data_IF_338265204010
#
_entry.id   IF_338265204010
#
_cell.length_a   1.000
_cell.length_b   1.000
_cell.length_c   1.000
_cell.angle_alpha   90.00
_cell.angle_beta   90.00
_cell.angle_gamma   90.00
#
_symmetry.space_group_name_H-M   'P 1'
#
loop_
_entity.id
_entity.type
_entity.pdbx_description
1 polymer ?
#
# COMPACT_ATOMS: atom_id res chain seq x y z
N UNK A 1 -72.66 49.44 1.13
CA UNK A 1 -71.88 49.72 0.87
C UNK A 1 -70.68 48.12 1.78
N UNK A 2 -70.81 47.24 0.80
CA UNK A 2 -70.26 46.13 0.96
C UNK A 2 -68.57 45.77 0.55
N UNK A 3 -67.96 45.54 1.80
CA UNK A 3 -66.41 45.34 1.70
C UNK A 3 -66.16 44.12 2.20
N UNK A 4 -65.51 43.89 0.92
CA UNK A 4 -65.29 42.40 0.11
C UNK A 4 -63.56 42.52 0.82
N UNK A 5 -63.29 41.49 2.22
CA UNK A 5 -62.06 40.71 2.41
C UNK A 5 -61.67 39.97 1.05
N UNK A 6 -60.26 40.37 0.59
CA UNK A 6 -59.34 39.47 -0.06
C UNK A 6 -58.46 38.69 0.83
N UNK A 7 -58.93 37.42 1.33
CA UNK A 7 -57.67 36.69 1.96
C UNK A 7 -56.86 36.10 1.27
N UNK A 8 -55.64 37.08 1.19
CA UNK A 8 -54.30 36.36 0.55
C UNK A 8 -53.54 34.98 0.92
N UNK A 9 -53.89 33.99 0.47
CA UNK A 9 -52.93 32.54 1.26
C UNK A 9 -51.69 32.59 0.64
N UNK A 10 -51.00 32.94 1.62
CA UNK A 10 -49.49 32.85 1.09
C UNK A 10 -49.05 31.78 1.49
N UNK A 11 -48.50 30.66 0.26
CA UNK A 11 -47.84 29.49 0.29
C UNK A 11 -46.34 29.63 0.75
N UNK A 12 -46.05 29.22 1.88
CA UNK A 12 -44.64 29.32 1.96
C UNK A 12 -44.53 28.37 1.57
N UNK A 13 -43.49 28.37 0.64
CA UNK A 13 -42.46 27.06 -0.05
C UNK A 13 -41.28 26.94 0.83
N UNK A 14 -41.36 25.97 2.18
CA UNK A 14 -40.49 25.08 2.65
C UNK A 14 -39.35 25.04 1.87
N UNK A 15 -38.63 25.27 1.25
CA UNK A 15 -37.33 24.46 1.01
C UNK A 15 -36.24 23.79 1.34
N UNK A 16 -36.76 22.80 2.03
CA UNK A 16 -36.13 21.66 2.71
C UNK A 16 -34.84 21.25 2.12
N UNK A 17 -33.71 21.87 3.02
CA UNK A 17 -32.34 21.85 2.36
C UNK A 17 -31.87 20.12 2.39
N UNK A 18 -32.41 19.39 1.75
CA UNK A 18 -32.14 17.94 2.25
C UNK A 18 -30.86 18.15 2.15
N UNK A 19 -30.33 17.65 3.41
CA UNK A 19 -28.39 17.83 3.49
C UNK A 19 -28.22 16.26 2.74
N UNK A 20 -27.67 16.46 1.64
CA UNK A 20 -27.23 15.69 0.62
C UNK A 20 -26.55 14.44 1.96
N UNK A 21 -26.81 13.18 1.90
CA UNK A 21 -25.98 12.35 3.23
C UNK A 21 -24.73 11.77 2.33
N UNK A 22 -23.55 12.13 3.24
CA UNK A 22 -22.47 11.66 2.48
C UNK A 22 -22.56 10.36 2.01
N UNK A 23 -21.55 9.25 1.40
CA UNK A 23 -21.04 8.21 2.23
C UNK A 23 -19.49 8.52 2.68
N UNK A 24 -19.40 7.85 3.96
CA UNK A 24 -18.72 7.92 4.49
C UNK A 24 -17.74 6.80 4.55
N UNK A 25 -16.34 6.79 4.22
CA UNK A 25 -15.61 5.94 4.07
C UNK A 25 -14.61 6.04 5.07
N UNK A 26 -14.23 5.20 6.01
CA UNK A 26 -13.31 5.07 6.61
C UNK A 26 -11.52 4.63 6.38
N UNK A 27 -10.24 5.54 6.66
CA UNK A 27 -9.30 5.20 6.49
C UNK A 27 -8.56 4.69 7.86
N UNK A 28 -7.39 3.76 8.30
CA UNK A 28 -6.63 3.76 8.90
C UNK A 28 -5.74 3.77 8.51
N UNK A 29 -4.84 3.77 9.04
CA UNK A 29 -3.22 4.13 8.75
C UNK A 29 -1.89 4.63 9.85
N UNK A 30 -0.74 4.34 9.39
CA UNK A 30 -0.02 4.49 9.61
C UNK A 30 0.58 5.94 10.00
N UNK A 31 0.22 7.78 10.15
CA UNK A 31 0.51 8.60 10.36
C UNK A 31 1.84 9.38 11.06
N UNK A 32 1.85 8.19 12.34
CA UNK A 32 2.54 8.43 13.07
C UNK A 32 3.74 7.54 13.49
N UNK A 33 5.08 7.13 14.10
CA UNK A 33 5.33 6.06 14.30
C UNK A 33 6.62 5.95 13.23
N UNK A 34 7.05 4.33 13.04
CA UNK A 34 7.89 4.34 12.26
C UNK A 34 7.93 3.64 10.86
N UNK A 35 6.79 3.91 10.28
CA UNK A 35 6.40 4.00 9.09
C UNK A 35 5.39 4.87 8.34
N UNK A 36 5.39 5.74 9.32
CA UNK A 36 4.69 7.50 8.82
C UNK A 36 4.46 7.92 7.58
N UNK A 37 5.49 7.44 6.99
CA UNK A 37 5.69 8.29 5.39
C UNK A 37 4.44 7.12 4.55
N UNK A 38 4.30 5.54 4.91
CA UNK A 38 3.49 5.16 4.41
C UNK A 38 2.12 5.68 4.38
N UNK A 39 1.52 5.29 5.63
CA UNK A 39 0.27 6.29 5.73
C UNK A 39 0.09 7.35 5.39
N UNK A 40 1.04 8.41 5.56
CA UNK A 40 1.22 9.96 5.15
C UNK A 40 0.98 10.10 3.63
N UNK A 41 1.24 9.24 2.64
CA UNK A 41 1.22 8.74 1.61
C UNK A 41 0.60 8.29 0.59
N UNK A 42 -0.38 7.48 1.38
CA UNK A 42 -1.53 6.52 1.33
C UNK A 42 -2.62 7.00 1.18
N UNK A 43 -2.45 8.72 2.29
CA UNK A 43 -3.67 9.35 2.60
C UNK A 43 -4.19 10.79 2.03
N UNK A 44 -2.61 10.88 1.10
CA UNK A 44 -2.63 12.12 0.48
C UNK A 44 -2.96 11.52 -0.78
N UNK A 45 -2.95 9.98 -1.99
CA UNK A 45 -3.59 9.42 -2.77
C UNK A 45 -4.71 9.45 -2.61
N UNK A 46 -5.51 9.06 -1.78
CA UNK A 46 -6.34 8.72 -1.27
C UNK A 46 -7.53 9.93 -1.49
N UNK A 47 -7.26 10.96 -0.23
CA UNK A 47 -7.27 12.53 -1.28
C UNK A 47 -7.60 12.54 -2.25
N UNK A 48 -6.23 12.74 -3.19
CA UNK A 48 -6.46 13.15 -4.01
C UNK A 48 -7.47 12.48 -5.36
N UNK A 49 -7.83 11.32 -4.83
CA UNK A 49 -9.06 10.47 -5.57
C UNK A 49 -10.23 10.80 -5.17
N UNK A 50 -10.32 11.29 -3.61
CA UNK A 50 -11.48 12.23 -3.00
C UNK A 50 -12.32 13.37 -3.70
N UNK A 51 -11.07 14.04 -4.06
CA UNK A 51 -11.55 15.46 -4.79
C UNK A 51 -11.63 15.49 -6.30
N UNK A 52 -11.37 14.20 -7.05
CA UNK A 52 -11.63 14.28 -8.22
C UNK A 52 -13.22 13.86 -8.60
N UNK A 53 -13.21 12.03 -7.56
CA UNK A 53 -14.68 12.08 -7.61
C UNK A 53 -15.73 13.02 -7.36
N UNK A 54 -15.59 13.75 -5.86
CA UNK A 54 -16.05 14.76 -5.85
C UNK A 54 -16.41 15.69 -6.68
N UNK A 55 -15.57 16.22 -7.37
CA UNK A 55 -15.58 17.27 -8.43
C UNK A 55 -16.53 17.14 -10.04
N UNK A 56 -16.19 15.81 -9.87
CA UNK A 56 -17.40 14.79 -10.94
C UNK A 56 -18.64 14.37 -10.66
N UNK A 57 -19.01 15.10 -9.15
CA UNK A 57 -20.59 14.81 -8.88
C UNK A 57 -20.42 13.64 -7.35
N UNK A 58 -19.61 12.93 -7.43
CA UNK A 58 -19.42 12.16 -5.96
C UNK A 58 -19.97 10.39 -6.48
N UNK A 59 -20.19 9.91 -5.35
CA UNK A 59 -20.37 8.20 -5.83
C UNK A 59 -22.23 8.12 -5.46
N UNK A 60 -23.02 7.76 -6.56
CA UNK A 60 -24.64 7.55 -5.92
C UNK A 60 -25.28 8.85 -6.24
N UNK A 61 -24.33 10.12 -6.51
CA UNK A 61 -25.17 11.55 -6.30
C UNK A 61 -25.14 12.07 -5.21
N UNK A 62 -23.96 11.79 -4.48
CA UNK A 62 -23.57 11.88 -3.08
C UNK A 62 -22.26 12.17 -2.59
N UNK A 63 -21.88 13.40 -2.01
CA UNK A 63 -20.42 13.80 -1.56
C UNK A 63 -19.86 12.34 -1.04
N UNK A 64 -18.21 12.02 -0.97
CA UNK A 64 -17.45 11.41 -0.47
C UNK A 64 -17.08 11.69 0.57
N UNK A 65 -16.63 11.34 1.64
CA UNK A 65 -15.87 11.66 2.70
C UNK A 65 -14.98 10.72 3.22
N UNK A 66 -13.88 11.10 3.93
CA UNK A 66 -13.29 9.76 4.60
C UNK A 66 -12.71 10.07 5.87
N UNK A 67 -13.06 9.61 6.60
CA UNK A 67 -12.39 9.74 8.36
C UNK A 67 -11.19 8.78 8.17
N UNK A 68 -10.22 9.65 8.96
CA UNK A 68 -8.94 9.47 8.89
C UNK A 68 -8.58 8.90 10.21
N UNK A 69 -8.04 7.70 10.56
CA UNK A 69 -7.35 7.33 12.16
C UNK A 69 -6.38 6.86 11.96
N UNK A 70 -5.65 7.08 13.11
CA UNK A 70 -3.83 6.97 13.13
C UNK A 70 -3.30 5.99 13.96
N UNK A 71 -2.90 4.91 13.47
CA UNK A 71 -2.63 3.43 13.80
C UNK A 71 -1.44 3.10 14.62
N UNK A 72 -0.35 4.44 14.51
CA UNK A 72 0.59 4.54 15.40
C UNK A 72 1.28 3.83 14.72
N UNK A 73 1.76 3.24 13.75
CA UNK A 73 2.28 1.99 13.20
C UNK A 73 2.12 1.00 13.95
N UNK A 74 1.75 0.58 14.80
CA UNK A 74 0.94 -0.44 15.84
C UNK A 74 -0.51 -1.12 15.37
N UNK A 75 -0.15 -2.74 15.09
CA UNK A 75 -1.29 -3.51 15.32
C UNK A 75 -2.41 -3.48 15.85
N UNK A 76 -2.38 -3.12 17.37
CA UNK A 76 -3.37 -3.01 18.14
C UNK A 76 -4.14 -1.59 18.36
N UNK A 77 -3.16 -0.68 17.77
CA UNK A 77 -3.97 0.76 17.32
C UNK A 77 -4.77 0.23 15.92
N UNK A 78 -4.17 -0.28 15.42
CA UNK A 78 -5.05 -0.67 14.02
C UNK A 78 -6.29 -1.25 13.81
N UNK A 79 -6.70 -2.26 15.11
CA UNK A 79 -7.68 -2.54 15.32
C UNK A 79 -8.32 -1.58 15.96
N UNK A 80 -7.75 -0.78 17.21
CA UNK A 80 -8.70 0.43 17.69
C UNK A 80 -9.54 1.34 17.03
N UNK A 81 -8.47 1.63 16.03
CA UNK A 81 -8.23 2.69 14.86
C UNK A 81 -10.14 2.08 13.96
N UNK A 82 -10.24 0.73 13.59
CA UNK A 82 -11.18 0.07 12.84
C UNK A 82 -12.43 -0.16 13.41
N UNK A 83 -12.53 -0.19 14.87
CA UNK A 83 -13.61 -0.40 15.76
C UNK A 83 -14.00 0.98 16.11
N UNK A 84 -13.52 2.03 16.13
CA UNK A 84 -14.05 3.33 16.05
C UNK A 84 -14.58 3.93 14.53
N UNK A 85 -14.10 3.68 13.45
CA UNK A 85 -14.65 3.54 12.40
C UNK A 85 -15.90 2.71 11.80
N UNK A 86 -16.25 2.23 12.59
CA UNK A 86 -17.09 1.28 12.27
C UNK A 86 -18.51 1.38 13.08
N UNK A 87 -18.23 1.83 14.34
CA UNK A 87 -19.19 1.59 15.65
C UNK A 87 -19.72 2.82 15.88
N UNK A 88 -18.37 3.99 15.55
CA UNK A 88 -19.16 5.30 16.05
C UNK A 88 -19.09 6.25 14.81
N UNK A 89 -18.00 6.17 13.42
CA UNK A 89 -18.32 6.77 12.26
C UNK A 89 -19.07 6.34 11.39
N UNK A 90 -19.67 5.30 11.46
CA UNK A 90 -20.87 4.39 11.00
C UNK A 90 -20.27 4.22 9.18
N UNK A 91 -18.57 4.12 8.97
CA UNK A 91 -18.16 3.97 7.39
C UNK A 91 -18.87 2.89 7.12
N UNK A 92 -19.23 3.30 5.54
CA UNK A 92 -19.59 1.61 4.95
C UNK A 92 -18.60 0.61 4.14
N UNK A 93 -17.54 1.07 4.09
CA UNK A 93 -16.40 0.72 3.91
C UNK A 93 -15.00 1.61 4.67
N UNK A 94 -13.95 0.62 4.54
CA UNK A 94 -12.60 0.66 5.32
C UNK A 94 -11.58 0.44 4.40
N UNK A 95 -10.79 1.64 4.46
CA UNK A 95 -9.68 1.22 3.52
C UNK A 95 -7.98 1.28 4.46
N UNK A 96 -7.04 0.88 4.39
CA UNK A 96 -5.71 0.35 4.74
C UNK A 96 -5.99 -0.83 5.61
N UNK A 97 -4.60 -1.45 6.14
CA UNK A 97 -3.51 -0.51 6.17
C UNK A 97 -2.19 -1.36 5.04
N UNK A 98 -1.26 -0.49 4.81
CA UNK A 98 -0.37 -0.76 4.48
C UNK A 98 0.18 -2.11 4.97
N UNK A 99 0.89 -1.97 5.39
CA UNK A 99 1.48 -3.03 6.73
C UNK A 99 1.28 -4.45 6.96
N UNK A 100 1.78 -5.21 6.29
CA UNK A 100 0.56 -6.47 6.48
C UNK A 100 0.01 -7.25 8.21
N UNK A 101 0.94 -6.76 8.89
CA UNK A 101 0.90 -7.23 10.22
C UNK A 101 -0.32 -6.31 10.64
N UNK A 102 -0.40 -5.05 10.61
CA UNK A 102 -0.75 -4.49 10.96
C UNK A 102 -3.14 -4.39 10.38
N UNK A 103 -3.22 -4.63 9.08
CA UNK A 103 -3.98 -5.22 8.32
C UNK A 103 -4.42 -6.82 8.97
N UNK A 104 -3.76 -7.65 9.32
CA UNK A 104 -3.98 -8.89 10.00
C UNK A 104 -4.60 -8.62 11.07
N UNK A 105 -4.02 -7.63 11.89
CA UNK A 105 -4.83 -7.69 13.44
C UNK A 105 -6.30 -6.91 13.00
N UNK A 106 -6.58 -6.03 12.14
CA UNK A 106 -7.45 -4.99 12.17
C UNK A 106 -8.80 -5.57 11.15
N UNK A 107 -8.37 -6.68 9.93
CA UNK A 107 -9.17 -7.44 9.14
C UNK A 107 -10.04 -8.19 9.47
N UNK A 108 -10.28 -9.38 10.90
CA UNK A 108 -11.08 -9.24 11.46
C UNK A 108 -12.09 -9.02 12.17
N UNK A 109 -11.95 -7.67 12.47
CA UNK A 109 -13.12 -6.63 12.88
C UNK A 109 -14.22 -6.30 12.13
N UNK A 110 -13.25 -6.09 10.46
CA UNK A 110 -14.03 -5.62 9.16
C UNK A 110 -14.94 -6.87 9.13
N UNK A 111 -14.57 -8.31 8.66
CA UNK A 111 -14.90 -9.31 8.26
C UNK A 111 -16.49 -9.79 9.58
N UNK A 112 -16.17 -9.34 10.37
CA UNK A 112 -17.13 -9.94 11.77
C UNK A 112 -18.72 -8.61 11.24
N UNK A 113 -18.29 -7.52 11.37
CA UNK A 113 -18.68 -6.21 11.06
C UNK A 113 -19.40 -6.32 9.37
N UNK A 114 -18.86 -7.43 8.45
CA UNK A 114 -19.13 -7.24 7.16
C UNK A 114 -19.32 -6.11 6.89
N UNK A 115 -17.73 -5.01 6.87
CA UNK A 115 -17.76 -3.85 6.21
C UNK A 115 -16.55 -4.54 5.17
N UNK A 116 -16.54 -4.28 3.91
CA UNK A 116 -15.30 -4.30 2.95
C UNK A 116 -14.04 -3.45 3.75
N UNK A 117 -12.93 -4.31 3.45
CA UNK A 117 -11.86 -3.61 3.67
C UNK A 117 -10.74 -3.88 2.14
N UNK A 118 -10.51 -3.17 2.04
CA UNK A 118 -9.37 -2.80 0.26
C UNK A 118 -7.94 -2.14 0.87
N UNK A 119 -7.27 -3.15 1.24
CA UNK A 119 -5.86 -3.16 1.76
C UNK A 119 -5.36 -2.31 0.02
N UNK A 120 -4.54 -1.23 0.42
CA UNK A 120 -4.09 -0.49 -0.90
C UNK A 120 -2.63 -1.27 -1.01
N UNK A 121 -1.95 -1.59 0.13
CA UNK A 121 -0.53 -2.20 0.15
C UNK A 121 0.08 -3.44 1.01
N UNK A 122 -1.32 -4.04 1.53
CA UNK A 122 -0.50 -5.21 2.24
C UNK A 122 -0.22 -6.29 1.80
N UNK A 123 0.42 -6.67 1.28
CA UNK A 123 1.17 -8.08 0.32
C UNK A 123 1.46 -9.42 0.77
N UNK A 124 0.98 -9.53 1.95
CA UNK A 124 1.25 -11.03 2.73
C UNK A 124 0.03 -11.79 2.42
N UNK A 125 -0.16 -13.01 2.28
CA UNK A 125 -1.37 -13.24 1.17
C UNK A 125 -2.22 -13.92 2.36
N UNK A 126 -1.58 -13.86 3.61
CA UNK A 126 -2.63 -14.06 4.86
C UNK A 126 -3.87 -12.91 5.14
N UNK A 127 -3.60 -12.07 4.53
CA UNK A 127 -4.87 -10.52 4.60
C UNK A 127 -6.12 -10.86 4.04
N UNK A 128 -5.65 -11.69 2.88
CA UNK A 128 -7.15 -11.92 2.39
C UNK A 128 -7.71 -13.20 2.87
N UNK A 129 -6.98 -13.97 3.47
CA UNK A 129 -7.26 -14.98 3.50
C UNK A 129 -8.45 -15.10 5.25
N UNK A 130 -8.42 -14.21 5.74
CA UNK A 130 -8.94 -13.64 7.03
C UNK A 130 -10.48 -13.91 6.81
N UNK A 131 -11.00 -13.31 5.32
CA UNK A 131 -12.21 -13.41 5.21
C UNK A 131 -12.84 -12.92 3.95
N UNK A 132 -13.97 -13.22 3.25
CA UNK A 132 -14.60 -13.16 2.19
C UNK A 132 -14.79 -11.46 1.97
N UNK A 133 -14.53 -10.39 2.93
CA UNK A 133 -15.13 -9.07 2.78
C UNK A 133 -13.46 -8.16 2.82
N UNK A 134 -12.47 -8.92 2.92
CA UNK A 134 -10.92 -8.56 3.08
C UNK A 134 -10.75 -8.31 1.10
N UNK A 135 -10.34 -7.68 1.05
CA UNK A 135 -9.67 -7.26 -0.40
C UNK A 135 -8.28 -6.22 -0.39
N UNK A 136 -7.55 -6.93 -1.60
CA UNK A 136 -6.20 -5.72 -2.05
C UNK A 136 -6.36 -4.84 -3.07
N UNK A 137 -5.48 -4.13 -3.22
CA UNK A 137 -4.80 -3.83 -4.98
C UNK A 137 -3.71 -3.71 -4.71
N UNK A 138 -2.65 -4.39 -4.05
CA UNK A 138 -1.74 -4.65 -4.67
C UNK A 138 -1.44 -6.02 -5.41
N UNK A 139 0.00 -6.15 -5.41
CA UNK A 139 0.50 -7.71 -5.81
C UNK A 139 0.32 -8.47 -4.47
N UNK A 140 1.19 -9.42 -4.52
CA UNK A 140 0.99 -10.41 -3.35
C UNK A 140 2.54 -11.07 -2.97
N UNK A 141 2.97 -11.17 -2.05
CA UNK A 141 4.44 -11.81 -1.46
C UNK A 141 4.95 -13.20 -2.32
N UNK A 142 4.36 -14.15 -2.47
CA UNK A 142 4.85 -14.86 -3.36
C UNK A 142 4.92 -14.73 -4.66
N UNK A 143 4.91 -14.03 -5.67
CA UNK A 143 4.84 -13.66 -6.42
C UNK A 143 5.76 -12.48 -6.57
N UNK A 144 5.81 -11.51 -5.37
CA UNK A 144 7.00 -10.18 -5.06
C UNK A 144 8.80 -11.17 -4.63
N UNK A 145 8.57 -12.18 -4.12
CA UNK A 145 9.60 -12.30 -3.12
C UNK A 145 10.34 -13.76 -4.85
N UNK A 146 9.51 -14.34 -5.43
CA UNK A 146 9.91 -15.01 -6.63
C UNK A 146 10.88 -13.93 -7.77
N UNK A 147 9.92 -13.01 -7.82
CA UNK A 147 10.31 -12.02 -8.92
C UNK A 147 11.58 -11.22 -8.62
N UNK A 148 11.97 -11.12 -7.23
CA UNK A 148 13.15 -10.51 -6.86
C UNK A 148 14.30 -11.58 -7.09
N UNK A 149 13.78 -12.81 -6.41
CA UNK A 149 15.02 -14.12 -6.72
C UNK A 149 15.44 -14.43 -7.91
N UNK A 150 14.21 -14.16 -9.01
CA UNK A 150 14.65 -14.68 -10.61
C UNK A 150 15.22 -13.66 -10.98
N UNK A 151 15.43 -12.35 -10.92
CA UNK A 151 15.85 -10.92 -11.45
C UNK A 151 17.28 -11.38 -10.89
N UNK A 152 17.65 -10.94 -9.60
CA UNK A 152 19.14 -11.60 -8.78
C UNK A 152 20.11 -12.75 -9.91
N UNK A 153 19.18 -14.01 -9.90
CA UNK A 153 19.69 -15.28 -10.53
C UNK A 153 19.97 -14.97 -11.58
N UNK A 154 18.70 -14.40 -12.60
CA UNK A 154 19.13 -14.83 -14.20
C UNK A 154 19.27 -13.04 -14.26
N UNK A 155 19.00 -11.91 -14.39
CA UNK A 155 19.67 -11.12 -14.58
C UNK A 155 20.91 -10.68 -13.98
N UNK A 156 20.89 -10.52 -12.36
CA UNK A 156 22.46 -10.10 -11.87
C UNK A 156 23.40 -11.10 -11.58
N UNK A 157 22.98 -12.53 -12.37
CA UNK A 157 23.63 -13.46 -12.50
C UNK A 157 24.60 -14.13 -10.80
N UNK A 158 23.53 -13.91 -9.79
CA UNK A 158 24.31 -13.88 -8.68
C UNK A 158 23.69 -15.29 -7.94
N UNK A 159 24.47 -15.89 -6.96
CA UNK A 159 23.97 -17.35 -6.90
C UNK A 159 24.13 -17.80 -5.04
N UNK A 160 24.91 -16.88 -4.06
CA UNK A 160 24.81 -16.89 -3.31
C UNK A 160 24.02 -15.48 -1.95
N UNK A 161 23.38 -16.17 -1.47
CA UNK A 161 22.39 -14.92 -0.62
C UNK A 161 22.05 -14.98 0.73
N UNK A 162 22.47 -13.85 1.28
CA UNK A 162 22.23 -13.98 2.85
C UNK A 162 20.84 -13.46 2.88
N UNK A 163 20.22 -13.22 4.00
CA UNK A 163 18.89 -12.84 4.06
C UNK A 163 19.33 -12.02 5.57
N UNK A 164 18.39 -11.30 5.48
CA UNK A 164 18.63 -10.04 7.01
C UNK A 164 17.13 -9.55 7.05
N UNK A 165 16.39 -10.49 8.11
CA UNK A 165 14.71 -9.73 8.23
C UNK A 165 14.18 -9.50 9.32
N UNK A 166 13.55 -8.70 9.15
CA UNK A 166 12.46 -8.92 10.46
C UNK A 166 11.38 -9.66 11.02
N UNK A 167 11.77 -10.37 11.85
CA UNK A 167 11.15 -11.53 12.54
C UNK A 167 9.73 -10.73 13.68
N UNK A 168 9.57 -9.73 14.02
CA UNK A 168 8.01 -8.97 14.40
C UNK A 168 7.28 -9.03 13.22
N UNK A 169 7.58 -9.09 11.97
CA UNK A 169 6.92 -8.25 10.76
C UNK A 169 6.40 -9.43 9.81
N UNK A 170 4.81 -9.42 9.91
CA UNK A 170 4.53 -10.68 8.81
C UNK A 170 4.83 -10.67 7.13
N UNK A 171 4.66 -9.66 6.75
CA UNK A 171 5.37 -9.05 5.68
C UNK A 171 6.68 -9.53 5.23
N UNK A 172 7.83 -9.25 6.33
CA UNK A 172 9.12 -9.61 5.83
C UNK A 172 9.22 -10.86 5.89
N UNK A 173 8.98 -11.71 7.35
CA UNK A 173 8.79 -13.14 7.59
C UNK A 173 8.03 -13.86 6.25
N UNK A 174 7.02 -13.43 5.17
CA UNK A 174 6.48 -13.69 4.36
C UNK A 174 7.52 -13.65 2.94
N UNK A 175 8.25 -13.09 3.00
CA UNK A 175 9.20 -12.35 1.83
C UNK A 175 10.13 -13.30 1.92
N UNK A 176 10.73 -13.10 3.15
CA UNK A 176 12.42 -14.06 3.17
C UNK A 176 11.72 -15.49 2.93
N UNK A 177 10.41 -16.24 3.35
CA UNK A 177 10.24 -17.41 2.98
C UNK A 177 10.58 -17.86 1.68
N UNK A 178 9.56 -16.89 0.48
CA UNK A 178 9.26 -17.24 -0.56
C UNK A 178 10.36 -16.70 -1.64
N UNK A 179 11.36 -16.01 -1.15
CA UNK A 179 12.63 -15.72 -1.97
C UNK A 179 13.61 -16.81 -1.61
N UNK A 180 13.47 -17.29 -0.22
CA UNK A 180 14.46 -18.36 -0.22
C UNK A 180 14.07 -20.05 -0.64
N UNK A 181 13.01 -20.31 -0.87
CA UNK A 181 11.99 -21.04 -1.67
C UNK A 181 12.36 -20.56 -3.02
N UNK A 182 12.29 -19.83 -3.67
CA UNK A 182 12.76 -19.47 -5.12
C UNK A 182 13.91 -19.35 -5.71
N UNK A 183 15.18 -19.02 -4.35
CA UNK A 183 16.53 -19.07 -4.64
C UNK A 183 16.74 -20.82 -4.40
N UNK A 184 16.63 -21.74 -3.78
CA UNK A 184 16.50 -22.77 -3.78
C UNK A 184 16.33 -23.70 -4.97
N UNK A 185 14.79 -23.39 -5.70
CA UNK A 185 14.61 -24.08 -6.46
C UNK A 185 15.31 -23.96 -7.53
N UNK A 186 15.75 -22.48 -8.23
CA UNK A 186 16.51 -22.03 -9.41
C UNK A 186 18.05 -22.40 -9.27
N UNK A 187 18.42 -23.06 -7.94
CA UNK A 187 20.16 -23.75 -7.71
C UNK A 187 21.13 -22.87 -7.09
N UNK A 188 20.38 -21.19 -6.84
CA UNK A 188 20.99 -21.03 -5.90
C UNK A 188 20.98 -21.36 -4.11
N UNK A 189 22.11 -20.75 -3.74
CA UNK A 189 22.24 -20.88 -2.49
C UNK A 189 21.77 -19.90 -1.38
N UNK A 190 21.04 -20.01 -0.35
CA UNK A 190 21.04 -19.15 1.31
C UNK A 190 22.52 -19.35 2.29
N UNK A 191 23.43 -18.59 1.98
CA UNK A 191 24.35 -18.86 2.97
C UNK A 191 24.91 -18.41 4.50
N UNK A 192 23.53 -17.49 4.57
CA UNK A 192 23.43 -16.52 5.88
C UNK A 192 21.61 -16.56 5.87
N UNK A 193 21.30 -16.57 6.90
CA UNK A 193 19.46 -16.26 7.46
C UNK A 193 19.28 -15.87 9.05
N UNK A 194 19.58 -14.08 9.00
CA UNK A 194 19.67 -13.52 10.02
C UNK A 194 18.43 -12.54 10.15
N UNK A 195 18.06 -12.40 11.35
CA UNK A 195 16.92 -11.54 11.99
C UNK A 195 17.36 -10.45 12.99
N UNK A 196 16.42 -9.44 12.97
CA UNK A 196 16.13 -7.92 13.82
C UNK A 196 14.79 -8.14 14.14
N UNK A 197 14.53 -7.29 15.18
CA UNK A 197 13.03 -6.79 15.24
C UNK A 197 12.76 -5.65 15.23
N UNK A 198 11.77 -5.33 14.71
CA UNK A 198 11.08 -3.87 14.09
C UNK A 198 11.76 -2.68 15.62
N UNK A 199 12.11 -1.26 14.83
CA UNK A 199 12.56 -0.83 15.56
C UNK A 199 13.70 -0.85 16.08
N UNK A 200 14.38 -1.99 15.49
CA UNK A 200 15.84 -1.92 15.87
C UNK A 200 17.15 -1.22 15.34
N UNK A 201 18.15 -0.45 15.71
CA UNK A 201 18.94 0.19 15.26
C UNK A 201 20.52 -0.13 15.06
N UNK A 202 20.72 -0.83 15.88
CA UNK A 202 22.10 -1.54 15.51
C UNK A 202 22.23 -3.41 14.46
N UNK A 203 22.15 -3.21 13.66
CA UNK A 203 22.51 -4.14 12.85
C UNK A 203 24.21 -5.33 12.49
N UNK A 204 24.97 -4.27 13.11
CA UNK A 204 26.46 -4.82 13.02
C UNK A 204 26.77 -6.04 13.24
N UNK A 205 26.27 -6.65 14.85
CA UNK A 205 26.29 -7.97 14.77
C UNK A 205 25.86 -9.13 13.61
N UNK A 206 24.23 -8.85 13.15
CA UNK A 206 24.02 -9.36 11.65
C UNK A 206 25.10 -9.65 10.83
N UNK A 207 25.21 -8.26 9.86
CA UNK A 207 25.95 -7.91 9.01
C UNK A 207 27.18 -8.29 9.53
N UNK A 208 28.53 -8.54 10.36
CA UNK A 208 29.28 -9.20 10.79
C UNK A 208 28.79 -10.98 10.18
N UNK A 209 28.29 -11.71 10.86
CA UNK A 209 28.52 -13.10 10.35
C UNK A 209 27.62 -13.48 9.06
N UNK A 210 27.08 -12.19 8.60
CA UNK A 210 26.73 -12.34 6.96
C UNK A 210 28.10 -11.84 6.33
N UNK A 211 28.73 -11.15 6.49
CA UNK A 211 29.90 -10.60 5.78
C UNK A 211 30.87 -11.66 5.89
N UNK A 212 31.24 -12.76 6.97
CA UNK A 212 31.73 -13.93 6.66
C UNK A 212 31.56 -14.96 5.83
N UNK A 213 30.40 -14.94 5.49
CA UNK A 213 30.10 -16.09 4.56
C UNK A 213 30.23 -15.65 3.40
N UNK A 214 30.42 -14.29 2.54
CA UNK A 214 30.80 -14.05 1.59
C UNK A 214 29.75 -13.78 0.44
N UNK A 215 28.64 -13.75 0.75
CA UNK A 215 27.04 -13.57 -0.25
C UNK A 215 27.10 -12.66 -1.75
N UNK A 216 26.95 -13.12 -2.55
CA UNK A 216 26.91 -11.85 -3.55
C UNK A 216 25.69 -10.88 -3.46
N UNK A 217 24.67 -11.20 -2.44
CA UNK A 217 23.90 -9.89 -1.82
C UNK A 217 23.22 -10.44 -1.02
N UNK A 218 23.03 -9.50 -0.44
CA UNK A 218 21.72 -9.70 0.99
C UNK A 218 20.52 -9.35 0.77
N UNK A 219 19.45 -10.03 1.02
CA UNK A 219 17.75 -9.57 0.50
C UNK A 219 17.64 -9.03 1.84
N UNK A 220 16.94 -8.12 2.09
CA UNK A 220 16.58 -7.07 2.95
C UNK A 220 15.32 -6.67 2.86
N UNK A 221 13.84 -7.82 3.32
CA UNK A 221 12.71 -7.68 2.68
C UNK A 221 11.92 -6.82 4.51
N UNK A 222 12.39 -5.65 4.64
CA UNK A 222 12.15 -4.99 5.60
C UNK A 222 11.40 -3.50 5.16
N UNK A 223 11.12 -2.84 5.80
CA UNK A 223 10.82 -1.32 5.61
C UNK A 223 11.81 0.01 6.04
N UNK A 224 11.75 0.87 4.92
CA UNK A 224 12.61 2.16 4.93
C UNK A 224 13.61 2.63 6.09
N UNK A 225 12.83 2.38 7.43
CA UNK A 225 13.09 3.09 8.80
C UNK A 225 14.84 1.69 8.37
N UNK A 226 14.59 0.58 8.71
CA UNK A 226 15.88 -0.23 9.12
C UNK A 226 16.50 -0.64 7.85
N UNK A 227 16.03 -0.64 6.71
CA UNK A 227 16.63 -0.58 5.57
C UNK A 227 17.32 0.32 4.91
N UNK A 228 17.27 1.36 5.32
CA UNK A 228 18.53 2.57 5.23
C UNK A 228 18.81 2.14 6.73
N UNK A 229 19.47 2.54 7.59
CA UNK A 229 19.88 1.97 8.52
C UNK A 229 21.07 0.65 8.40
N UNK A 230 20.57 -0.16 7.91
CA UNK A 230 20.96 -1.67 6.84
C UNK A 230 22.34 -1.30 6.28
N UNK A 231 21.80 -0.33 4.93
CA UNK A 231 22.75 -0.37 4.00
C UNK A 231 23.75 0.93 4.74
N UNK A 232 23.54 1.58 5.35
CA UNK A 232 24.51 2.42 6.15
C UNK A 232 25.50 1.65 6.82
N UNK A 233 25.30 0.44 7.62
CA UNK A 233 26.01 -0.37 8.24
C UNK A 233 27.10 -1.17 7.44
N UNK A 234 25.99 -1.40 6.89
CA UNK A 234 26.61 -2.65 5.65
C UNK A 234 28.13 -1.72 4.81
N UNK A 235 27.96 -0.41 4.61
CA UNK A 235 28.84 0.01 3.70
C UNK A 235 30.14 0.14 4.97
N UNK A 236 29.68 1.03 5.87
CA UNK A 236 30.41 0.87 7.28
C UNK A 236 31.25 -0.41 7.56
N UNK A 237 31.17 -1.08 7.33
CA UNK A 237 31.52 -2.50 7.78
C UNK A 237 32.51 -2.77 6.76
N UNK A 238 32.42 -2.48 5.55
CA UNK A 238 33.13 -2.92 3.95
C UNK A 238 32.20 -3.42 3.09
N UNK A 239 31.05 -3.92 3.48
CA UNK A 239 30.11 -4.73 2.54
C UNK A 239 29.75 -4.02 1.44
N UNK A 240 30.19 -4.44 -0.01
CA UNK A 240 30.04 -4.13 -1.48
C UNK A 240 29.08 -4.34 -1.99
N UNK A 241 28.56 -5.67 -2.13
CA UNK A 241 27.63 -6.29 -2.88
C UNK A 241 26.07 -5.60 -2.35
N UNK A 242 25.40 -5.99 -3.68
CA UNK A 242 23.82 -5.31 -3.55
C UNK A 242 23.55 -5.40 -2.65
N UNK A 243 22.66 -4.65 -1.71
CA UNK A 243 21.33 -5.25 -1.22
C UNK A 243 19.95 -5.49 -1.89
N UNK A 244 19.32 -6.06 -1.69
CA UNK A 244 17.81 -6.28 -2.18
C UNK A 244 17.13 -5.89 -1.53
N UNK A 245 15.67 -5.49 -1.49
CA UNK A 245 14.53 -5.05 -1.14
C UNK A 245 12.95 -5.44 -1.89
N UNK A 246 12.52 -5.57 -0.76
CA UNK A 246 10.89 -5.05 -1.24
C UNK A 246 9.97 -3.68 -1.46
N UNK A 247 8.95 -3.92 -1.97
CA UNK A 247 8.24 -2.42 -2.31
C UNK A 247 7.92 -1.82 -1.14
N UNK A 248 8.52 -2.49 0.52
CA UNK A 248 8.58 -1.57 1.81
C UNK A 248 9.77 -0.64 1.79
N UNK A 249 10.99 -0.63 0.76
CA UNK A 249 11.90 0.26 0.67
C UNK A 249 11.27 1.78 0.16
N UNK A 250 9.91 1.48 -0.67
CA UNK A 250 9.54 3.19 -1.58
C UNK A 250 8.94 3.89 -0.32
N UNK A 251 10.15 4.87 0.02
CA UNK A 251 10.11 5.87 0.42
C UNK A 251 11.33 6.88 0.45
N UNK A 252 10.85 8.38 0.40
CA UNK A 252 12.07 9.73 0.25
C UNK A 252 12.97 9.21 1.84
N UNK A 253 12.28 8.38 2.96
CA UNK A 253 13.36 8.40 3.97
C UNK A 253 14.18 6.80 3.50
N UNK A 254 13.96 6.67 3.09
CA UNK A 254 15.50 5.21 2.08
C UNK A 254 16.63 6.28 1.83
N UNK A 255 15.96 7.25 1.52
CA UNK A 255 17.57 8.28 1.12
C UNK A 255 18.08 8.43 1.59
N UNK A 256 17.18 9.17 2.91
CA UNK A 256 17.36 10.41 4.19
C UNK A 256 18.41 9.61 5.23
N UNK A 257 18.19 8.78 5.34
CA UNK A 257 18.22 7.41 6.38
C UNK A 257 19.91 6.49 5.62
N UNK A 258 19.56 5.66 4.63
CA UNK A 258 20.92 5.34 3.51
C UNK A 258 21.71 6.23 3.34
N UNK A 259 21.41 7.54 2.62
CA UNK A 259 22.33 8.34 1.82
C UNK A 259 22.75 7.72 1.07
N UNK A 260 24.49 7.76 0.69
CA UNK A 260 25.02 7.03 -0.44
C UNK A 260 25.45 6.21 -0.12
N UNK A 261 24.85 5.25 0.92
CA UNK A 261 24.98 3.45 1.31
C UNK A 261 24.04 2.42 0.21
N UNK A 262 22.85 3.75 -0.44
CA UNK A 262 21.65 3.15 -0.91
C UNK A 262 21.43 2.69 -2.29
N UNK A 263 23.16 3.04 -2.83
CA UNK A 263 23.67 3.11 -4.36
C UNK A 263 23.79 1.75 -4.60
N UNK A 264 23.54 1.09 -5.80
CA UNK A 264 23.56 0.02 -5.97
C UNK A 264 22.53 -1.14 -5.77
N UNK A 265 21.81 -0.57 -4.98
CA UNK A 265 20.45 -1.73 -4.38
C UNK A 265 19.52 -1.63 -5.23
N UNK A 266 18.84 -2.82 -5.17
CA UNK A 266 17.81 -3.00 -5.95
C UNK A 266 16.48 -3.24 -5.06
N UNK A 267 14.86 -3.03 -5.82
CA UNK A 267 13.79 -3.23 -4.70
C UNK A 267 12.78 -3.95 -5.87
N UNK A 268 11.44 -4.07 -5.56
CA UNK A 268 10.53 -4.50 -6.09
C UNK A 268 9.83 -3.50 -5.96
N UNK A 269 8.97 -2.66 -6.50
CA UNK A 269 7.78 -2.13 -6.61
C UNK A 269 6.39 -2.26 -7.39
N UNK A 270 5.68 -1.21 -7.16
CA UNK A 270 3.95 -1.45 -8.05
C UNK A 270 4.12 -0.88 -8.91
N UNK A 271 5.24 0.34 -8.96
CA UNK A 271 5.35 1.24 -9.86
C UNK A 271 6.23 2.36 -10.11
N UNK A 272 6.73 2.77 -11.03
CA UNK A 272 7.82 3.34 -11.41
C UNK A 272 7.46 5.07 -12.06
N UNK A 273 7.85 6.37 -11.41
CA UNK A 273 7.55 7.19 -12.01
C UNK A 273 7.93 7.64 -13.36
N UNK A 274 8.98 7.16 -13.71
CA UNK A 274 9.74 6.89 -15.01
C UNK A 274 9.14 6.14 -16.03
N UNK A 275 7.96 5.44 -16.02
CA UNK A 275 6.80 4.37 -16.91
C UNK A 275 6.48 5.66 -17.38
N UNK A 276 6.40 5.26 -19.59
CA UNK A 276 6.31 6.01 -19.91
C UNK A 276 4.25 5.59 -20.24
N UNK A 277 3.64 5.22 -19.33
CA UNK A 277 2.54 4.99 -18.83
C UNK A 277 1.60 6.57 -18.73
N UNK A 278 0.64 6.87 -19.65
CA UNK A 278 -0.07 8.10 -19.83
C UNK A 278 -0.89 7.91 -18.34
N UNK A 279 -1.29 6.97 -17.96
CA UNK A 279 -2.19 6.88 -16.91
C UNK A 279 -1.52 7.23 -15.24
N UNK A 280 0.24 6.49 -15.43
CA UNK A 280 0.98 7.16 -14.44
C UNK A 280 1.63 8.88 -14.66
N UNK A 281 1.85 9.10 -16.31
CA UNK A 281 2.07 10.77 -16.15
C UNK A 281 0.90 11.31 -15.35
N UNK A 282 -0.56 11.09 -16.05
CA UNK A 282 -1.27 11.63 -15.56
C UNK A 282 -1.47 12.41 -13.63
N UNK A 283 -1.68 10.93 -12.96
CA UNK A 283 -1.73 10.65 -11.65
C UNK A 283 -0.27 11.43 -11.07
N UNK A 284 0.85 11.28 -11.29
CA UNK A 284 2.05 12.36 -11.06
C UNK A 284 2.20 13.51 -11.32
N UNK A 285 1.98 14.35 -12.55
CA UNK A 285 1.37 15.64 -12.84
C UNK A 285 0.36 15.82 -11.87
N UNK A 286 -0.82 15.61 -11.97
CA UNK A 286 -2.11 15.78 -10.76
C UNK A 286 -1.83 15.68 -9.21
N UNK A 287 -0.86 15.10 -8.94
CA UNK A 287 -0.30 15.08 -7.17
C UNK A 287 0.94 15.74 -6.90
N UNK A 288 1.84 16.01 -8.28
CA UNK A 288 2.61 17.02 -7.62
C UNK A 288 1.84 18.37 -8.03
N UNK A 289 0.93 18.95 -8.63
CA UNK A 289 0.36 19.72 -8.73
C UNK A 289 -0.60 20.05 -7.15
N UNK A 290 -1.01 19.00 -6.67
CA UNK A 290 -1.96 19.22 -5.63
C UNK A 290 -0.84 19.69 -4.50
N UNK A 291 -0.09 18.76 -4.42
CA UNK A 291 1.35 18.76 -2.94
C UNK A 291 2.40 19.37 -3.53
N UNK A 292 2.53 20.96 -4.03
CA UNK A 292 3.57 21.58 -4.08
C UNK A 292 5.42 20.95 -4.62
N UNK A 293 4.48 20.10 -5.93
CA UNK A 293 6.09 19.22 -6.65
C UNK A 293 6.24 18.48 -5.92
N UNK A 294 5.71 17.39 -4.75
CA UNK A 294 6.53 16.50 -4.33
C UNK A 294 6.07 15.18 -5.19
N UNK A 295 7.41 14.19 -5.32
CA UNK A 295 6.76 12.90 -6.36
C UNK A 295 6.29 11.64 -5.51
N UNK A 296 5.35 11.38 -6.13
CA UNK A 296 4.21 10.59 -5.21
C UNK A 296 5.28 9.21 -4.97
N UNK A 297 5.33 8.41 -3.88
CA UNK A 297 5.76 7.20 -4.01
C UNK A 297 4.21 6.05 -4.38
N UNK A 298 4.97 4.59 -4.25
CA UNK A 298 4.06 3.68 -4.33
C UNK A 298 2.82 4.05 -3.81
N UNK A 299 2.93 4.32 -2.59
CA UNK A 299 1.60 4.04 -1.23
C UNK A 299 1.08 5.28 -1.85
N UNK A 300 1.49 6.62 -2.38
CA UNK A 300 0.55 7.21 -3.16
C UNK A 300 -0.03 7.22 -4.03
N UNK A 301 0.20 6.22 -5.23
CA UNK A 301 -0.51 5.74 -6.41
C UNK A 301 -2.07 4.39 -5.62
N UNK A 302 -1.25 3.62 -5.11
CA UNK A 302 -2.16 2.84 -4.91
C UNK A 302 -3.41 3.19 -3.51
N UNK A 303 -3.16 4.20 -2.93
CA UNK A 303 -4.20 4.70 -2.01
C UNK A 303 -4.77 5.31 -2.99
N UNK A 304 -4.75 5.83 -4.12
CA UNK A 304 -5.69 6.57 -4.90
C UNK A 304 -6.12 5.66 -5.66
N UNK A 305 -5.57 4.30 -6.37
CA UNK A 305 -6.35 3.24 -6.77
C UNK A 305 -7.40 2.79 -5.85
N UNK A 306 -7.01 2.78 -4.61
CA UNK A 306 -7.44 1.41 -3.27
C UNK A 306 -9.14 2.58 -3.73
N UNK A 307 -8.79 4.03 -3.28
CA UNK A 307 -10.29 5.05 -3.29
C UNK A 307 -10.96 4.72 -4.60
N UNK A 308 -10.46 4.78 -5.86
CA UNK A 308 -11.02 5.21 -6.85
C UNK A 308 -11.74 3.64 -7.34
N UNK A 309 -11.48 2.07 -7.03
CA UNK A 309 -12.04 0.95 -7.31
C UNK A 309 -12.77 0.83 -6.28
N UNK A 310 -12.91 1.21 -4.63
CA UNK A 310 -13.81 1.49 -4.16
C UNK A 310 -14.95 2.07 -4.22
N UNK A 311 -15.20 3.12 -4.74
CA UNK A 311 -16.19 4.21 -5.10
C UNK A 311 -16.94 3.41 -6.75
N UNK A 312 -15.78 3.19 -7.57
CA UNK A 312 -16.54 2.65 -8.61
C UNK A 312 -17.36 1.63 -8.28
N UNK A 313 -16.73 0.59 -7.05
CA UNK A 313 -17.32 -0.56 -6.78
C UNK A 313 -18.79 -0.10 -6.03
N UNK A 314 -18.87 1.09 -5.62
CA UNK A 314 -19.83 1.55 -4.85
C UNK A 314 -21.20 2.17 -5.59
N UNK A 315 -20.79 2.56 -6.76
CA UNK A 315 -21.12 3.27 -7.81
C UNK A 315 -22.11 2.02 -8.76
N UNK A 316 -21.51 0.51 -8.79
CA UNK A 316 -21.31 -0.51 -9.66
C UNK A 316 -22.71 -1.28 -8.84
N UNK A 317 -22.63 -0.59 -7.67
CA UNK A 317 -23.30 -1.74 -6.48
C UNK A 317 -25.19 -1.14 -6.37
N UNK A 318 -25.14 0.24 -6.57
CA UNK A 318 -25.90 1.16 -6.72
C UNK A 318 -26.74 1.03 -4.99
N UNK A 319 -25.88 0.76 -4.08
CA UNK A 319 -26.06 0.64 -2.81
C UNK A 319 -24.65 0.44 -1.81
N UNK A 320 -24.71 1.32 -0.50
CA UNK A 320 -23.68 1.38 0.27
C UNK A 320 -23.49 0.12 1.74
N UNK A 321 -24.82 -0.98 0.99
CA UNK A 321 -24.52 -1.74 1.82
C UNK A 321 -23.03 -2.96 1.45
N UNK A 322 -22.92 -2.99 3.05
CA UNK A 322 -21.17 -3.65 2.58
C UNK A 322 -21.48 -5.55 2.29
N UNK A 323 -22.55 -5.86 1.78
CA UNK A 323 -22.69 -7.17 0.79
C UNK A 323 -22.63 -6.89 -0.23
N UNK A 324 -23.45 -5.88 -0.91
CA UNK A 324 -23.37 -5.24 -2.15
C UNK A 324 -22.17 -4.49 -2.46
N UNK A 325 -21.66 -3.90 -1.89
CA UNK A 325 -20.01 -3.17 -2.13
C UNK A 325 -18.93 -4.53 -1.97
N UNK A 326 -19.17 -5.61 -1.28
CA UNK A 326 -18.52 -6.69 -1.23
C UNK A 326 -18.51 -7.34 -2.73
N UNK A 327 -19.95 -7.97 -3.20
CA UNK A 327 -19.95 -8.60 -4.24
C UNK A 327 -19.37 -7.49 -5.80
N UNK A 328 -19.45 -6.13 -5.82
CA UNK A 328 -19.35 -5.50 -6.82
C UNK A 328 -17.39 -5.58 -6.57
N UNK A 329 -16.73 -5.20 -5.56
CA UNK A 329 -15.46 -5.28 -5.54
C UNK A 329 -15.02 -6.83 -5.65
N UNK A 330 -15.74 -7.85 -5.44
CA UNK A 330 -14.89 -9.43 -5.92
C UNK A 330 -15.32 -9.24 -7.67
N UNK A 331 -16.10 -9.00 -8.35
CA UNK A 331 -16.31 -8.83 -9.61
C UNK A 331 -15.50 -7.99 -10.26
N UNK A 332 -14.57 -7.13 -10.08
CA UNK A 332 -13.98 -6.19 -10.50
C UNK A 332 -12.98 -6.98 -11.63
N UNK A 333 -13.11 -6.89 -13.13
CA UNK A 333 -12.30 -7.15 -13.78
C UNK A 333 -11.80 -5.98 -15.27
N UNK A 334 -10.35 -5.36 -15.43
CA UNK A 334 -9.53 -5.01 -16.02
C UNK A 334 -9.91 -3.41 -15.53
N UNK A 335 -10.02 -2.60 -14.32
CA UNK A 335 -10.81 -1.88 -13.61
C UNK A 335 -8.56 -0.99 -14.04
N UNK A 336 -9.25 0.40 -14.68
CA UNK A 336 -8.05 1.27 -15.05
C UNK A 336 -7.61 2.18 -14.00
N UNK A 337 -6.84 1.14 -12.92
CA UNK A 337 -5.86 2.04 -11.98
C UNK A 337 -4.60 2.75 -12.64
N UNK A 338 -4.07 3.69 -12.02
CA UNK A 338 -3.01 4.82 -12.34
C UNK A 338 -2.21 3.21 -12.50
N UNK A 339 -1.96 2.79 -11.46
CA UNK A 339 -0.88 1.59 -11.03
C UNK A 339 -1.16 0.94 -11.98
N UNK A 340 -1.88 0.48 -12.67
CA UNK A 340 -2.33 -0.30 -14.10
C UNK A 340 -3.93 -0.90 -14.04
N UNK A 341 -4.24 -2.09 -14.67
CA UNK A 341 -5.24 -2.67 -15.22
C UNK A 341 -5.38 -3.39 -13.51
N UNK A 342 -6.24 -3.37 -12.69
CA UNK A 342 -6.64 -4.21 -11.30
C UNK A 342 -8.11 -5.28 -11.70
N UNK A 343 -7.43 -6.79 -11.69
CA UNK A 343 -8.53 -7.78 -11.98
C UNK A 343 -8.46 -8.42 -10.71
N UNK A 344 -9.48 -8.27 -9.86
CA UNK A 344 -9.68 -9.24 -8.37
C UNK A 344 -9.63 -10.49 -8.87
N UNK A 345 -9.31 -11.21 -8.53
CA UNK A 345 -9.03 -12.91 -8.50
C UNK A 345 -9.78 -12.90 -7.37
N UNK A 346 -10.49 -14.96 -7.52
CA UNK A 346 -11.22 -15.76 -6.73
C UNK A 346 -10.77 -15.38 -4.80
N UNK A 347 -9.08 -15.34 -4.96
CA UNK A 347 -8.71 -14.75 -3.34
C UNK A 347 -8.85 -13.57 -2.73
N UNK A 348 -9.71 -12.78 -3.74
CA UNK A 348 -9.58 -10.87 -3.90
C UNK A 348 -7.92 -10.52 -3.63
N UNK A 349 -7.12 -10.83 -4.26
CA UNK A 349 -5.84 -10.24 -4.78
C UNK A 349 -5.68 -9.41 -6.36
N UNK A 350 -5.57 -8.12 -5.87
CA UNK A 350 -5.24 -7.47 -7.53
C UNK A 350 -4.47 -8.57 -8.46
N UNK A 351 -4.42 -8.46 -9.59
CA UNK A 351 -3.10 -9.01 -10.54
C UNK A 351 -2.80 -7.96 -10.83
N UNK A 352 -1.24 -7.63 -11.23
CA UNK A 352 -0.52 -7.02 -11.95
C UNK A 352 0.98 -6.91 -11.90
N UNK A 353 1.62 -6.49 -12.96
CA UNK A 353 3.44 -6.52 -12.63
C UNK A 353 3.91 -5.81 -11.63
N UNK A 354 5.01 -6.39 -11.45
CA UNK A 354 6.07 -5.89 -10.50
C UNK A 354 6.93 -5.35 -11.38
N UNK A 355 7.52 -4.06 -10.98
CA UNK A 355 8.51 -3.33 -11.48
C UNK A 355 10.30 -3.65 -10.16
N UNK A 356 10.99 -3.72 -10.90
CA UNK A 356 12.47 -3.78 -10.44
C UNK A 356 13.06 -2.64 -10.41
N UNK A 357 13.36 -2.04 -9.39
CA UNK A 357 13.68 -0.26 -9.20
C UNK A 357 15.60 -0.75 -8.79
N UNK A 358 16.38 0.62 -9.22
CA UNK A 358 18.08 0.33 -9.21
C UNK A 358 17.71 1.64 -8.08
N UNK A 359 18.46 1.45 -7.03
CA UNK A 359 19.02 2.89 -6.68
C UNK A 359 20.34 3.99 -7.15
N UNK A 360 20.52 4.54 -7.57
CA UNK A 360 21.69 5.20 -7.94
C UNK A 360 21.58 7.11 -8.19
N UNK A 361 22.54 7.55 -7.81
CA UNK A 361 22.71 8.66 -7.43
C UNK A 361 21.73 9.50 -6.84
N UNK A 362 21.08 8.84 -5.58
CA UNK A 362 20.11 9.52 -4.97
C UNK A 362 18.74 9.39 -5.23
N UNK A 363 18.44 8.37 -6.47
CA UNK A 363 17.58 8.61 -7.06
C UNK A 363 17.12 6.55 -7.91
N UNK A 364 15.40 6.83 -7.76
CA UNK A 364 15.05 5.55 -8.41
C UNK A 364 15.32 5.20 -9.79
N UNK A 365 15.69 4.11 -10.18
CA UNK A 365 15.88 4.20 -11.90
C UNK A 365 15.03 2.75 -12.06
N UNK A 366 14.16 2.62 -13.33
CA UNK A 366 13.68 1.89 -13.95
C UNK A 366 14.22 0.74 -14.43
N UNK A 367 14.51 -0.58 -13.88
CA UNK A 367 14.96 -1.75 -14.43
C UNK A 367 14.81 -2.69 -14.95
N UNK A 368 13.13 -3.36 -14.54
CA UNK A 368 12.52 -4.26 -15.33
C UNK A 368 11.12 -4.53 -15.14
N UNK A 369 9.95 -4.67 -16.20
CA UNK A 369 8.67 -5.31 -15.33
C UNK A 369 8.62 -6.57 -15.41
N UNK A 370 7.91 -6.89 -14.63
CA UNK A 370 7.72 -9.14 -14.55
C UNK A 370 6.59 -8.59 -14.40
N UNK A 371 5.55 -9.51 -15.30
CA UNK A 371 3.97 -10.21 -15.09
C UNK A 371 4.01 -11.26 -14.58
N UNK A 372 2.91 -11.11 -13.66
CA UNK A 372 2.48 -12.76 -13.29
C UNK A 372 2.42 -14.01 -14.02
#
# INVERSE_FOLDING_TARGET
MRIRHIFLLGLLLVVGTARSQEIVIGEYGSLTGGTATFGISTDEGIKLAVDEINAKGGVLGKKVRVIVVDDQSKPEEAVTAVQKLITQDHVVASLGEVASSRSLAAAPVCQRAKIPMVSPSSTNPKVTKVGDYIFRTCFIDPFQGAAMANFAIKDLKLKKFAILYDVKNDYSVGLREFFSNTVKQNGGEIVADESYGEGDSDFKAQLTKIKSTQPDAIYCPGYYTEAGLICRQARELGITYPLLGGDGWDSEKTFEIGRDAVNGCYFTNHYSPDEDRPAVKLFVDTYKKKYNGKMPDAMAILGYDAMNLLCASIQKAGSTKGKAIRQALAETKDFPGASGLLTIDAERNAQKPIVVLKIDGGKMHFVASIKP
#
